data_IF_054666692916
#
_entry.id   IF_054666692916
#
_cell.length_a   1.000
_cell.length_b   1.000
_cell.length_c   1.000
_cell.angle_alpha   90.00
_cell.angle_beta   90.00
_cell.angle_gamma   90.00
#
_symmetry.space_group_name_H-M   'P 1'
#
loop_
_entity.id
_entity.type
_entity.pdbx_description
1 polymer ?
#
# COMPACT_ATOMS: atom_id res chain seq x y z
N UNK A 1 27.96 24.93 1.03
CA UNK A 1 26.44 25.14 1.04
C UNK A 1 25.68 23.95 0.70
N UNK A 2 25.93 22.67 1.06
CA UNK A 2 25.42 21.56 0.03
C UNK A 2 25.06 20.26 1.12
N UNK A 3 25.56 20.09 2.43
CA UNK A 3 25.51 19.23 3.51
C UNK A 3 24.22 19.24 4.09
N UNK A 4 23.90 20.68 4.20
CA UNK A 4 22.50 20.81 5.00
C UNK A 4 21.38 20.42 4.25
N UNK A 5 21.36 20.76 2.86
CA UNK A 5 20.19 20.64 1.98
C UNK A 5 20.23 18.89 1.71
N UNK A 6 21.16 18.21 1.91
CA UNK A 6 20.53 16.78 1.99
C UNK A 6 20.34 15.89 3.05
N UNK A 7 21.07 16.69 4.51
CA UNK A 7 20.84 16.03 5.51
C UNK A 7 18.86 16.71 6.18
N UNK A 8 18.74 18.10 5.77
CA UNK A 8 17.26 18.52 5.83
C UNK A 8 16.17 17.60 4.74
N UNK A 9 16.61 16.95 3.56
CA UNK A 9 15.82 16.31 2.99
C UNK A 9 15.96 14.29 3.45
N UNK A 10 17.05 14.30 3.93
CA UNK A 10 16.76 12.82 4.28
C UNK A 10 15.92 12.53 5.93
N UNK A 11 16.00 13.62 6.65
CA UNK A 11 15.01 13.92 7.16
C UNK A 11 13.64 14.05 7.50
N UNK A 12 13.50 14.76 6.47
CA UNK A 12 11.85 14.92 5.60
C UNK A 12 11.62 13.44 5.27
N UNK A 13 12.15 13.20 4.04
CA UNK A 13 12.08 11.82 3.69
C UNK A 13 11.55 10.70 4.95
N UNK A 14 12.67 10.65 6.20
CA UNK A 14 12.34 9.41 7.19
C UNK A 14 11.02 10.18 8.09
N UNK A 15 10.71 11.49 7.70
CA UNK A 15 9.71 11.71 8.49
C UNK A 15 7.84 11.56 7.96
N UNK A 16 8.39 11.66 6.91
CA UNK A 16 7.07 11.02 5.41
C UNK A 16 6.96 9.51 5.63
N UNK A 17 8.04 9.09 5.50
CA UNK A 17 8.30 7.46 5.20
C UNK A 17 7.36 6.91 7.07
N UNK A 18 7.91 7.63 7.79
CA UNK A 18 7.29 7.41 9.51
C UNK A 18 5.98 7.73 9.49
N UNK A 19 5.63 9.30 9.29
CA UNK A 19 4.31 8.82 9.13
C UNK A 19 2.93 8.52 8.31
N UNK A 20 3.48 8.44 7.40
CA UNK A 20 2.86 7.27 6.12
C UNK A 20 2.71 5.81 6.64
N UNK A 21 3.77 5.22 7.15
CA UNK A 21 3.87 4.01 7.75
C UNK A 21 2.72 3.98 9.10
N UNK A 22 2.81 4.95 10.04
CA UNK A 22 2.15 5.03 11.03
C UNK A 22 0.70 5.29 11.02
N UNK A 23 0.44 5.71 9.92
CA UNK A 23 -1.03 6.44 9.72
C UNK A 23 -1.39 4.80 8.74
N UNK A 24 -1.04 4.02 7.57
CA UNK A 24 -1.01 3.15 7.21
C UNK A 24 -1.67 1.55 8.33
N UNK A 25 -0.68 2.08 9.34
CA UNK A 25 -0.74 0.96 10.65
C UNK A 25 -2.08 1.29 11.70
N UNK A 26 -2.29 2.07 11.64
CA UNK A 26 -3.73 2.96 12.48
C UNK A 26 -4.77 2.94 11.67
N UNK A 27 -5.00 1.87 10.64
CA UNK A 27 -6.43 1.38 10.24
C UNK A 27 -6.56 0.11 11.24
N UNK A 28 -7.89 -0.10 11.70
CA UNK A 28 -8.25 -0.52 12.93
C UNK A 28 -8.10 -1.80 12.57
N UNK A 29 -7.90 -2.26 14.36
CA UNK A 29 -8.30 -4.02 14.58
C UNK A 29 -9.63 -3.55 14.68
N UNK A 30 -10.37 -3.49 13.68
CA UNK A 30 -11.72 -3.88 13.41
C UNK A 30 -11.62 -5.31 13.31
N UNK A 31 -12.09 -6.33 15.26
CA UNK A 31 -12.52 -7.11 15.75
C UNK A 31 -13.54 -7.91 14.69
N UNK A 32 -13.62 -8.22 13.57
CA UNK A 32 -14.59 -9.21 13.16
C UNK A 32 -14.00 -10.82 13.80
N UNK A 33 -14.49 -10.93 14.73
CA UNK A 33 -14.82 -12.01 15.61
C UNK A 33 -15.79 -12.98 14.19
N UNK A 34 -15.65 -13.79 14.09
CA UNK A 34 -16.79 -15.03 13.61
C UNK A 34 -17.41 -14.81 12.27
N UNK A 35 -16.55 -15.47 11.47
CA UNK A 35 -17.28 -16.10 10.66
C UNK A 35 -15.87 -17.24 10.22
N UNK A 36 -16.38 -18.74 10.47
CA UNK A 36 -15.87 -20.24 10.43
C UNK A 36 -15.81 -19.87 8.76
N UNK A 37 -14.88 -20.81 7.94
CA UNK A 37 -14.37 -21.55 7.39
C UNK A 37 -15.25 -20.58 5.88
N UNK A 38 -14.35 -19.43 5.59
CA UNK A 38 -13.72 -19.49 3.98
C UNK A 38 -12.34 -18.85 3.86
N UNK A 39 -11.25 -19.25 3.16
CA UNK A 39 -10.13 -19.09 2.56
C UNK A 39 -10.72 -17.76 1.97
N UNK A 40 -10.30 -16.26 2.30
CA UNK A 40 -10.69 -15.55 1.18
C UNK A 40 -8.97 -15.55 0.25
N UNK A 41 -9.44 -15.76 -0.92
CA UNK A 41 -8.16 -15.86 -2.11
C UNK A 41 -7.40 -14.53 -1.89
N UNK A 42 -6.19 -14.29 -1.21
CA UNK A 42 -5.16 -13.70 -1.48
C UNK A 42 -4.74 -13.47 -2.51
N UNK A 43 -4.91 -12.34 -3.10
CA UNK A 43 -3.85 -11.60 -4.56
C UNK A 43 -2.89 -10.70 -4.19
N UNK A 44 -1.50 -11.26 -4.92
CA UNK A 44 -0.39 -9.89 -5.34
C UNK A 44 -1.05 -8.58 -5.54
N UNK A 45 -0.58 -7.54 -4.96
CA UNK A 45 -0.53 -6.58 -5.97
C UNK A 45 0.47 -6.05 -6.99
N UNK A 46 -0.27 -6.25 -8.08
CA UNK A 46 1.18 -6.26 -9.45
C UNK A 46 1.76 -5.04 -9.21
N UNK A 47 1.43 -4.03 -8.11
CA UNK A 47 2.90 -2.81 -8.19
C UNK A 47 3.63 -2.99 -7.03
N UNK A 48 2.94 -3.40 -5.60
CA UNK A 48 4.17 -3.36 -4.63
C UNK A 48 4.38 -4.53 -4.32
N UNK A 49 3.98 -5.49 -5.06
CA UNK A 49 4.35 -7.19 -4.57
C UNK A 49 3.55 -7.77 -3.53
N UNK A 50 2.78 -6.75 -2.53
CA UNK A 50 2.08 -7.10 -1.03
C UNK A 50 0.75 -7.43 -1.29
N UNK A 51 0.75 -8.93 -0.59
CA UNK A 51 -0.73 -10.06 -0.67
C UNK A 51 -1.87 -9.43 0.31
N UNK A 52 -2.93 -9.19 -0.49
CA UNK A 52 -3.74 -8.57 0.15
C UNK A 52 -4.95 -9.28 0.18
N UNK A 53 -6.22 -9.66 0.78
CA UNK A 53 -7.32 -10.01 0.53
C UNK A 53 -8.24 -10.09 -0.72
N UNK A 54 -8.85 -10.46 -1.54
CA UNK A 54 -9.37 -10.09 -2.85
C UNK A 54 -10.59 -9.06 -2.65
N UNK A 55 -10.79 -9.29 -1.57
CA UNK A 55 -12.28 -8.28 -0.78
C UNK A 55 -11.98 -6.84 -0.65
N UNK A 56 -10.76 -6.71 -0.77
CA UNK A 56 -10.33 -5.27 -0.85
C UNK A 56 -9.52 -4.89 -1.77
N UNK A 57 -9.25 -6.10 -2.69
CA UNK A 57 -7.96 -5.07 -3.87
C UNK A 57 -9.05 -4.91 -4.93
N UNK A 58 -8.63 -3.91 -5.45
CA UNK A 58 -9.14 -3.11 -6.88
C UNK A 58 -9.10 -4.25 -7.76
N UNK A 59 -9.80 -4.84 -8.41
CA UNK A 59 -9.30 -5.15 -9.95
C UNK A 59 -9.04 -4.50 -10.87
N UNK A 60 -8.56 -4.72 -11.67
CA UNK A 60 -8.29 -4.25 -12.91
C UNK A 60 -7.62 -4.90 -14.28
N UNK A 61 -8.34 -5.75 -15.19
CA UNK A 61 -7.89 -6.82 -15.98
C UNK A 61 -7.24 -8.24 -14.91
N UNK A 62 -6.20 -8.65 -15.40
CA UNK A 62 -5.66 -9.77 -14.62
C UNK A 62 -4.87 -9.35 -13.32
N UNK A 63 -4.68 -8.22 -12.93
CA UNK A 63 -3.84 -7.79 -12.12
C UNK A 63 -4.56 -6.83 -10.67
N UNK A 64 -4.43 -7.00 -9.85
CA UNK A 64 -5.17 -6.71 -8.19
C UNK A 64 -4.13 -5.49 -7.83
N UNK A 65 -4.67 -4.47 -7.26
CA UNK A 65 -3.92 -3.49 -6.54
C UNK A 65 -4.90 -3.09 -5.34
N UNK A 66 -4.07 -2.51 -4.16
CA UNK A 66 -4.21 -2.35 -3.32
C UNK A 66 -5.00 -0.90 -2.75
N UNK A 67 -4.97 -0.34 -3.78
CA UNK A 67 -5.28 1.34 -3.91
C UNK A 67 -5.49 1.81 -4.96
N UNK A 68 -6.13 2.90 -5.59
CA UNK A 68 -6.13 3.31 -6.39
C UNK A 68 -4.95 4.35 -7.18
N UNK A 69 -4.06 5.12 -6.03
CA UNK A 69 -2.95 5.23 -6.53
C UNK A 69 -2.24 4.56 -7.15
N UNK A 70 -1.95 3.60 -6.66
CA UNK A 70 -1.00 2.05 -7.79
C UNK A 70 -1.84 1.73 -8.78
N UNK A 71 -2.86 1.22 -8.83
CA UNK A 71 -3.19 1.25 -9.58
C UNK A 71 -3.32 1.90 -10.99
N UNK A 72 -3.46 3.52 -10.60
CA UNK A 72 -3.44 4.23 -11.63
C UNK A 72 -1.44 4.65 -11.83
N UNK A 73 -0.52 4.56 -11.05
CA UNK A 73 1.16 4.47 -11.43
C UNK A 73 1.25 3.33 -11.95
N UNK A 74 0.44 1.79 -11.85
CA UNK A 74 0.41 0.96 -12.95
C UNK A 74 0.68 1.55 -14.43
N UNK A 75 -0.87 2.19 -14.72
CA UNK A 75 -1.22 2.51 -16.07
C UNK A 75 -0.58 3.39 -16.57
N UNK A 76 0.35 4.20 -15.88
CA UNK A 76 1.40 5.36 -15.84
C UNK A 76 2.81 4.79 -16.28
N UNK A 77 2.80 3.80 -15.91
CA UNK A 77 4.56 2.59 -16.21
C UNK A 77 4.23 2.35 -17.64
N UNK A 78 3.01 2.14 -18.39
CA UNK A 78 3.36 0.93 -19.04
C UNK A 78 3.13 2.03 -20.64
N UNK A 79 3.25 3.54 -20.39
CA UNK A 79 3.65 3.76 -21.36
C UNK A 79 4.64 4.75 -21.64
#
# INVERSE_FOLDING_TARGET
MGLFRLLFWLALIIAVVWLCRRLLQAKPQKSQKTRLAKPQPMVRCGHCGVHIPRDKALPHGEFWFCCQDHLQKSLSSER
#
